data_IF_568459630487
#
_entry.id   IF_568459630487
#
_cell.length_a   1.000
_cell.length_b   1.000
_cell.length_c   1.000
_cell.angle_alpha   90.00
_cell.angle_beta   90.00
_cell.angle_gamma   90.00
#
_symmetry.space_group_name_H-M   'P 1'
#
loop_
_entity.id
_entity.type
_entity.pdbx_description
1 polymer ?
#
# COMPACT_ATOMS: atom_id res chain seq x y z
N UNK A 1 30.22 0.78 25.67
CA UNK A 1 28.80 -0.03 25.40
C UNK A 1 29.04 -1.75 24.58
N UNK A 2 28.48 -2.72 24.87
CA UNK A 2 28.53 -3.99 24.62
C UNK A 2 28.47 -3.89 23.41
N UNK A 3 29.30 -4.58 22.20
CA UNK A 3 29.64 -4.44 20.72
C UNK A 3 27.92 -5.25 19.75
N UNK A 4 27.57 -6.24 21.07
CA UNK A 4 26.30 -6.52 20.77
C UNK A 4 24.99 -5.90 20.90
N UNK A 5 25.15 -5.17 21.83
CA UNK A 5 24.19 -3.71 22.05
C UNK A 5 24.22 -2.11 21.31
N UNK A 6 25.35 -2.38 20.21
CA UNK A 6 25.72 -0.99 19.46
C UNK A 6 25.32 -1.58 18.29
N UNK A 7 25.49 -2.37 17.97
CA UNK A 7 24.72 -3.46 16.45
C UNK A 7 23.02 -3.56 16.40
N UNK A 8 22.75 -3.87 17.75
CA UNK A 8 21.11 -4.18 17.94
C UNK A 8 20.08 -2.64 18.01
N UNK A 9 21.19 -1.51 18.67
CA UNK A 9 20.38 -0.30 18.54
C UNK A 9 20.46 0.27 17.26
N UNK A 10 22.02 0.39 16.37
CA UNK A 10 21.80 0.67 14.72
C UNK A 10 20.79 0.14 14.31
N UNK A 11 20.68 -1.30 14.46
CA UNK A 11 19.44 -2.14 13.47
C UNK A 11 18.00 -0.85 13.84
N UNK A 12 17.76 -0.94 14.91
CA UNK A 12 16.98 -0.43 15.35
C UNK A 12 16.71 1.39 15.17
N UNK A 13 17.62 1.40 14.50
CA UNK A 13 17.44 2.70 14.05
C UNK A 13 17.88 4.39 14.85
N UNK A 14 18.28 3.97 16.26
CA UNK A 14 18.35 4.64 17.45
C UNK A 14 19.78 5.79 17.40
N UNK A 15 20.92 5.07 16.77
CA UNK A 15 21.87 5.28 16.39
C UNK A 15 21.94 5.70 14.86
N UNK A 16 23.14 6.60 14.22
CA UNK A 16 23.06 6.68 13.21
C UNK A 16 24.58 5.65 12.84
N UNK A 17 25.23 5.56 13.52
CA UNK A 17 26.38 5.21 13.50
C UNK A 17 27.11 4.43 15.02
N UNK A 18 28.24 3.13 14.93
CA UNK A 18 28.68 3.26 15.78
C UNK A 18 30.24 3.56 15.68
N UNK A 19 30.95 3.88 16.73
CA UNK A 19 32.69 4.29 16.45
C UNK A 19 33.08 3.89 17.23
N UNK A 20 34.01 2.77 16.89
CA UNK A 20 35.19 2.14 18.14
C UNK A 20 36.26 3.06 17.88
N UNK A 21 37.00 3.29 18.48
CA UNK A 21 38.38 4.07 18.97
C UNK A 21 39.29 2.61 18.71
N UNK A 22 40.49 2.54 17.75
CA UNK A 22 41.09 1.39 17.81
C UNK A 22 42.75 2.14 18.68
N UNK A 23 43.58 0.87 19.03
CA UNK A 23 44.72 1.29 19.51
C UNK A 23 45.86 2.43 19.17
N UNK A 24 45.52 2.70 17.87
CA UNK A 24 46.68 3.23 17.09
C UNK A 24 45.95 4.61 16.90
N UNK A 25 44.94 4.52 17.54
CA UNK A 25 43.86 6.24 17.52
C UNK A 25 43.23 6.69 16.36
N UNK A 26 42.90 5.82 15.56
CA UNK A 26 42.09 5.45 14.68
C UNK A 26 40.40 5.17 14.52
N UNK A 27 39.53 5.72 14.05
CA UNK A 27 38.31 5.47 14.26
C UNK A 27 37.90 4.16 13.56
N UNK A 28 37.18 3.09 13.79
CA UNK A 28 36.33 2.05 12.60
C UNK A 28 35.07 2.19 13.31
N UNK A 29 34.13 2.67 11.96
CA UNK A 29 32.99 3.32 12.30
C UNK A 29 32.02 2.37 11.31
N UNK A 30 31.35 1.57 12.00
CA UNK A 30 30.59 0.98 11.74
C UNK A 30 28.97 1.66 11.27
N UNK A 31 28.48 1.53 10.47
CA UNK A 31 27.27 2.05 9.82
C UNK A 31 26.24 1.76 9.05
N UNK A 32 24.77 1.41 8.89
CA UNK A 32 24.15 1.03 7.79
C UNK A 32 23.94 1.88 6.76
N UNK A 33 24.64 3.09 6.71
CA UNK A 33 24.32 4.31 5.53
C UNK A 33 25.59 3.84 4.61
N UNK A 34 25.94 4.33 3.42
CA UNK A 34 26.72 3.87 2.21
C UNK A 34 28.01 4.34 3.13
N UNK A 35 28.88 4.08 2.07
CA UNK A 35 30.84 4.92 2.29
C UNK A 35 30.68 6.35 2.19
N UNK A 36 29.87 6.84 1.81
CA UNK A 36 30.18 8.31 1.56
C UNK A 36 29.42 8.95 3.25
N UNK A 37 28.75 8.38 4.00
CA UNK A 37 28.35 8.65 5.51
C UNK A 37 29.49 8.01 6.09
N UNK A 38 29.83 7.35 6.23
CA UNK A 38 30.89 6.73 6.70
C UNK A 38 32.38 7.68 6.67
N UNK A 39 32.93 8.11 5.01
CA UNK A 39 33.45 8.92 5.62
C UNK A 39 33.85 10.15 5.83
N UNK A 40 32.32 11.13 5.75
CA UNK A 40 31.89 12.38 6.51
C UNK A 40 32.09 12.37 8.02
N UNK A 41 31.53 11.19 8.49
CA UNK A 41 31.43 10.88 10.02
C UNK A 41 32.78 10.39 10.37
N UNK A 42 33.98 9.40 9.56
CA UNK A 42 35.16 10.07 10.17
C UNK A 42 35.76 11.41 9.73
N UNK A 43 35.57 12.26 8.90
CA UNK A 43 36.05 13.79 8.59
C UNK A 43 35.80 14.37 9.78
N UNK A 44 34.19 14.45 10.92
CA UNK A 44 33.74 14.94 11.18
C UNK A 44 34.49 14.45 13.26
N UNK A 45 34.88 13.22 12.80
CA UNK A 45 35.65 12.68 14.27
C UNK A 45 37.12 13.26 14.20
N UNK A 46 37.85 13.34 13.20
CA UNK A 46 39.02 13.58 13.13
C UNK A 46 39.12 15.21 13.28
N UNK A 47 38.33 16.16 12.43
CA UNK A 47 38.58 17.62 12.10
C UNK A 47 37.40 18.26 12.47
N UNK A 48 36.64 17.68 13.91
CA UNK A 48 35.53 18.45 14.17
C UNK A 48 34.74 19.43 13.19
N UNK A 49 34.84 18.93 11.93
CA UNK A 49 34.10 19.64 10.63
C UNK A 49 33.55 18.74 9.73
N UNK A 50 32.49 19.00 8.73
CA UNK A 50 31.44 18.08 8.50
C UNK A 50 32.67 18.46 7.50
N UNK A 51 32.89 17.57 5.98
CA UNK A 51 33.01 18.05 5.00
C UNK A 51 32.60 18.91 3.79
N UNK A 52 33.26 19.84 3.36
CA UNK A 52 32.37 20.84 2.62
C UNK A 52 31.20 20.22 1.39
N UNK A 53 29.94 20.86 1.40
CA UNK A 53 28.93 20.03 -0.12
C UNK A 53 29.15 18.58 0.85
N UNK A 54 29.49 17.64 2.23
CA UNK A 54 28.35 16.99 2.35
C UNK A 54 26.73 17.32 2.63
N UNK A 55 26.09 17.37 1.21
CA UNK A 55 24.70 16.68 1.87
C UNK A 55 24.81 15.42 2.38
N UNK A 56 24.68 15.59 3.53
CA UNK A 56 23.87 14.08 4.46
C UNK A 56 22.99 14.07 3.26
N UNK A 57 23.23 12.04 3.25
CA UNK A 57 21.92 11.87 2.29
C UNK A 57 20.96 12.42 3.00
N UNK A 58 20.23 13.01 2.83
CA UNK A 58 18.53 13.24 3.27
C UNK A 58 18.23 11.56 2.88
N UNK A 59 18.53 10.38 3.53
CA UNK A 59 17.80 9.32 4.09
C UNK A 59 17.40 9.82 5.09
N UNK A 60 16.12 10.95 5.16
CA UNK A 60 14.85 10.76 5.18
C UNK A 60 14.18 9.90 5.53
N UNK A 61 15.05 8.96 6.25
CA UNK A 61 14.17 7.60 6.62
C UNK A 61 12.92 8.67 7.11
N UNK A 62 12.03 8.74 6.53
CA UNK A 62 10.89 9.56 6.21
C UNK A 62 10.19 8.23 7.88
N UNK A 63 10.11 8.87 9.29
CA UNK A 63 9.66 8.42 10.15
C UNK A 63 8.15 8.09 9.67
N UNK A 64 7.93 6.65 8.99
CA UNK A 64 7.03 6.52 8.98
C UNK A 64 5.79 6.35 10.06
N UNK A 65 5.09 7.37 9.98
CA UNK A 65 4.19 7.34 11.10
C UNK A 65 3.40 6.43 11.19
N UNK A 66 2.72 5.84 12.68
CA UNK A 66 2.32 4.89 12.58
C UNK A 66 0.63 4.53 11.96
N UNK A 67 0.18 5.52 11.57
CA UNK A 67 -1.14 5.81 10.84
C UNK A 67 -0.46 4.94 9.85
N UNK A 68 0.27 5.57 8.54
CA UNK A 68 1.00 4.67 7.56
C UNK A 68 1.63 3.48 7.36
N UNK A 69 1.83 2.88 8.58
CA UNK A 69 2.33 1.65 9.00
C UNK A 69 0.96 0.81 8.83
N UNK A 70 0.09 1.10 9.46
CA UNK A 70 -1.35 0.82 9.94
C UNK A 70 -1.93 0.58 8.32
N UNK A 71 -2.17 1.44 7.61
CA UNK A 71 -2.91 1.79 6.62
C UNK A 71 -1.95 1.23 6.01
N UNK A 72 -0.48 0.92 5.26
CA UNK A 72 -0.03 0.10 4.68
C UNK A 72 -0.55 -1.17 4.69
N UNK A 73 -0.40 -1.62 6.10
CA UNK A 73 -1.33 -3.34 6.03
C UNK A 73 -2.54 -3.42 5.90
N UNK A 74 -3.52 -2.46 6.21
CA UNK A 74 -4.94 -2.44 5.79
C UNK A 74 -5.08 -2.46 4.77
N UNK A 75 -4.17 -2.10 3.46
CA UNK A 75 -4.15 -1.88 2.39
C UNK A 75 -4.23 -3.40 1.87
N UNK A 76 -3.05 -4.09 1.95
CA UNK A 76 -2.59 -5.68 1.75
C UNK A 76 -3.94 -6.19 1.90
N UNK A 77 -4.60 -6.23 3.30
CA UNK A 77 -5.26 -6.95 3.53
C UNK A 77 -7.02 -7.05 3.01
N UNK A 78 -7.18 -5.60 2.89
CA UNK A 78 -8.68 -5.10 2.18
C UNK A 78 -8.24 -5.45 0.55
N UNK A 79 -7.35 -5.98 -0.28
CA UNK A 79 -7.20 -6.06 -1.18
C UNK A 79 -7.33 -7.76 -1.55
N UNK A 80 -7.17 -8.40 -0.24
CA UNK A 80 -7.04 -10.01 -0.95
C UNK A 80 -8.48 -9.78 -0.02
N UNK A 81 -8.94 -9.56 1.02
CA UNK A 81 -10.69 -9.61 1.13
C UNK A 81 -11.21 -9.17 0.06
N UNK A 82 -11.02 -7.78 -0.60
CA UNK A 82 -12.14 -7.84 -1.81
C UNK A 82 -12.32 -9.07 -2.70
N UNK A 83 -11.43 -9.66 -3.05
CA UNK A 83 -11.64 -10.40 -4.04
C UNK A 83 -12.10 -11.78 -3.62
N UNK A 84 -11.63 -12.20 -2.05
CA UNK A 84 -12.36 -13.10 -1.79
C UNK A 84 -14.16 -12.93 -1.52
N UNK A 85 -14.38 -11.62 -1.23
CA UNK A 85 -16.09 -11.17 -1.45
C UNK A 85 -16.66 -11.49 -3.05
N UNK A 86 -16.19 -11.25 -4.09
CA UNK A 86 -16.43 -11.50 -5.10
C UNK A 86 -16.44 -12.79 -5.72
N UNK A 87 -15.92 -13.60 -5.30
CA UNK A 87 -15.86 -15.08 -5.83
C UNK A 87 -17.38 -15.83 -5.81
N UNK A 88 -18.39 -14.72 -5.59
CA UNK A 88 -19.75 -15.13 -5.78
C UNK A 88 -19.92 -15.28 -6.75
N UNK A 89 -19.34 -13.84 -7.95
CA UNK A 89 -19.26 -13.89 -9.12
C UNK A 89 -18.92 -15.27 -10.02
N UNK A 90 -18.06 -15.70 -9.83
CA UNK A 90 -17.23 -16.86 -10.54
C UNK A 90 -18.48 -18.08 -10.23
N UNK A 91 -18.76 -18.31 -8.71
CA UNK A 91 -19.49 -19.49 -8.03
C UNK A 91 -20.69 -19.63 -8.71
N UNK A 92 -21.15 -18.44 -9.38
CA UNK A 92 -22.62 -18.24 -9.87
C UNK A 92 -22.61 -18.38 -10.99
N UNK A 93 -21.49 -18.36 -11.85
CA UNK A 93 -21.45 -18.76 -13.50
C UNK A 93 -21.00 -20.61 -13.30
N UNK A 94 -20.43 -21.30 -12.37
CA UNK A 94 -20.33 -22.10 -12.58
C UNK A 94 -21.23 -23.34 -12.18
N UNK A 95 -21.77 -22.74 -11.16
CA UNK A 95 -23.40 -23.43 -10.56
C UNK A 95 -24.37 -23.12 -11.70
N UNK A 96 -24.27 -22.24 -12.35
CA UNK A 96 -25.27 -21.96 -13.63
C UNK A 96 -26.39 -21.01 -13.10
N UNK A 97 -26.19 -20.44 -11.71
CA UNK A 97 -27.33 -19.30 -11.09
C UNK A 97 -27.53 -18.30 -11.51
N UNK A 98 -26.04 -17.94 -12.19
CA UNK A 98 -26.12 -16.80 -13.20
C UNK A 98 -27.00 -16.56 -14.80
N UNK A 99 -27.01 -17.98 -14.69
CA UNK A 99 -27.62 -18.12 -16.04
C UNK A 99 -29.46 -17.99 -15.88
N UNK A 100 -29.55 -18.34 -14.55
CA UNK A 100 -31.00 -18.19 -13.87
C UNK A 100 -31.29 -16.55 -13.81
N UNK A 101 -30.27 -15.78 -13.25
CA UNK A 101 -30.39 -14.51 -13.37
C UNK A 101 -30.60 -13.89 -14.18
N UNK A 102 -29.91 -13.79 -15.50
CA UNK A 102 -30.26 -13.66 -16.54
C UNK A 102 -31.25 -13.89 -17.17
N UNK A 103 -32.03 -14.65 -16.93
CA UNK A 103 -33.61 -15.01 -17.79
C UNK A 103 -34.61 -14.41 -16.70
N UNK A 104 -34.08 -14.00 -15.78
CA UNK A 104 -35.28 -12.77 -14.96
C UNK A 104 -35.14 -11.25 -15.71
N UNK A 105 -35.53 -10.72 -15.55
CA UNK A 105 -35.87 -9.04 -15.97
C UNK A 105 -34.99 -8.02 -15.82
N UNK A 106 -33.38 -8.61 -15.43
CA UNK A 106 -31.99 -7.75 -14.31
C UNK A 106 -31.06 -7.99 -15.72
N UNK A 107 -30.46 -6.83 -15.85
CA UNK A 107 -29.37 -6.27 -16.73
C UNK A 107 -28.11 -7.06 -16.32
N UNK A 108 -27.00 -7.14 -17.04
CA UNK A 108 -25.69 -7.74 -16.16
C UNK A 108 -25.06 -6.37 -15.56
N UNK A 109 -25.70 -5.20 -15.88
CA UNK A 109 -24.93 -3.79 -15.56
C UNK A 109 -25.53 -3.99 -13.86
N UNK A 110 -26.88 -4.12 -13.73
CA UNK A 110 -27.69 -3.95 -12.20
C UNK A 110 -26.52 -5.23 -11.40
N UNK A 111 -26.89 -6.33 -11.74
CA UNK A 111 -25.95 -7.20 -11.20
C UNK A 111 -24.27 -6.81 -10.77
N UNK A 112 -23.39 -6.68 -11.67
CA UNK A 112 -21.98 -6.24 -11.35
C UNK A 112 -22.12 -5.06 -10.46
N UNK A 113 -23.19 -3.71 -10.48
CA UNK A 113 -23.04 -2.92 -9.73
C UNK A 113 -23.74 -3.50 -8.12
N UNK A 114 -24.63 -4.29 -8.09
CA UNK A 114 -25.17 -4.52 -6.85
C UNK A 114 -23.95 -5.23 -6.10
N UNK A 115 -22.73 -6.05 -6.93
CA UNK A 115 -21.95 -6.89 -6.67
C UNK A 115 -20.68 -6.14 -6.16
N UNK A 116 -20.75 -4.79 -6.94
CA UNK A 116 -19.68 -3.62 -6.49
C UNK A 116 -20.06 -2.83 -5.07
N UNK A 117 -21.42 -2.59 -5.33
CA UNK A 117 -22.14 -2.17 -3.80
C UNK A 117 -21.88 -3.00 -2.51
N UNK A 118 -22.39 -4.02 -2.57
CA UNK A 118 -22.00 -5.20 -1.94
C UNK A 118 -20.74 -5.44 -1.30
N UNK A 119 -19.85 -6.03 -2.37
CA UNK A 119 -18.49 -5.69 -1.63
C UNK A 119 -17.91 -4.51 -1.15
N UNK A 120 -18.29 -3.86 -1.57
CA UNK A 120 -17.72 -1.97 -1.00
C UNK A 120 -18.48 -1.79 0.50
N UNK A 121 -19.52 -2.27 0.58
CA UNK A 121 -20.02 -2.30 2.28
C UNK A 121 -19.53 -3.21 3.11
N UNK A 122 -19.46 -4.57 2.49
CA UNK A 122 -18.69 -5.53 3.38
C UNK A 122 -17.19 -5.23 3.69
N UNK A 123 -16.30 -4.37 2.74
CA UNK A 123 -15.16 -4.24 3.34
C UNK A 123 -15.00 -3.01 3.65
N UNK A 124 -15.86 -1.67 3.89
CA UNK A 124 -15.98 -0.55 4.43
C UNK A 124 -16.14 -0.37 5.29
N UNK A 125 -17.59 -1.39 5.80
CA UNK A 125 -18.20 -1.01 7.19
C UNK A 125 -17.32 -1.84 8.63
N UNK A 126 -16.94 -3.41 7.96
CA UNK A 126 -16.43 -3.32 9.03
C UNK A 126 -15.09 -3.10 9.51
N UNK A 127 -14.11 -2.75 8.48
CA UNK A 127 -13.07 -2.39 8.65
C UNK A 127 -12.73 -0.52 9.33
N UNK A 128 -13.90 -0.13 8.91
CA UNK A 128 -14.41 1.04 9.96
C UNK A 128 -14.60 1.18 11.12
N UNK A 129 -15.61 -0.08 11.37
CA UNK A 129 -15.86 -0.22 12.73
C UNK A 129 -14.53 -0.67 13.76
N UNK A 130 -13.65 -1.56 13.19
CA UNK A 130 -12.58 -2.21 13.15
C UNK A 130 -11.85 -1.18 14.24
N UNK A 131 -11.30 -0.54 13.48
CA UNK A 131 -11.00 0.83 13.58
C UNK A 131 -11.40 1.69 14.67
N UNK A 132 -12.81 2.50 14.40
CA UNK A 132 -13.57 3.48 14.94
C UNK A 132 -13.14 2.61 16.48
N UNK A 133 -13.33 1.35 17.22
CA UNK A 133 -13.62 0.42 18.24
C UNK A 133 -11.76 1.10 18.72
N UNK A 134 -11.06 0.47 18.37
CA UNK A 134 -9.81 0.74 18.42
C UNK A 134 -9.17 1.84 19.04
N UNK A 135 -9.79 2.92 18.05
CA UNK A 135 -9.55 3.88 18.52
C UNK A 135 -10.40 5.04 19.45
N UNK A 136 -11.57 4.68 20.16
CA UNK A 136 -12.93 4.83 20.69
C UNK A 136 -12.33 4.37 21.84
N UNK A 137 -12.49 3.46 22.09
CA UNK A 137 -12.68 2.55 23.21
C UNK A 137 -11.06 2.04 23.86
N UNK A 138 -10.56 1.65 22.96
CA UNK A 138 -8.98 1.26 23.43
C UNK A 138 -7.86 2.70 23.81
N UNK A 139 -8.17 3.90 22.94
CA UNK A 139 -7.60 4.89 22.81
C UNK A 139 -6.25 4.95 22.23
N UNK A 140 -6.38 4.24 21.26
CA UNK A 140 -5.05 4.19 20.59
C UNK A 140 -4.76 5.25 19.52
N UNK A 141 -3.83 5.83 19.42
CA UNK A 141 -3.23 7.11 18.81
C UNK A 141 -3.12 6.27 17.02
N UNK A 142 -3.72 6.85 16.39
CA UNK A 142 -3.61 6.07 14.83
C UNK A 142 -2.83 6.82 13.57
N UNK A 143 -2.12 8.59 14.31
CA UNK A 143 -1.80 8.97 13.96
C UNK A 143 -2.77 9.92 13.11
N UNK A 144 -4.03 9.62 12.99
CA UNK A 144 -5.04 10.67 12.17
C UNK A 144 -6.12 10.84 12.59
N UNK A 145 -7.17 11.37 12.66
CA UNK A 145 -8.30 12.47 12.86
C UNK A 145 -9.32 10.87 12.27
N UNK A 146 -10.55 10.91 12.92
CA UNK A 146 -11.15 9.67 12.67
C UNK A 146 -12.10 10.17 10.73
N UNK A 147 -12.38 11.43 10.96
CA UNK A 147 -13.10 11.41 9.35
C UNK A 147 -11.75 11.69 8.60
N UNK A 148 -10.43 11.78 8.56
CA UNK A 148 -9.53 11.22 7.44
C UNK A 148 -9.48 9.67 7.22
N UNK A 149 -9.41 9.11 8.25
CA UNK A 149 -9.13 7.84 8.04
C UNK A 149 -10.61 7.25 7.44
N UNK A 150 -11.51 7.67 7.75
CA UNK A 150 -13.15 7.67 6.75
C UNK A 150 -13.25 7.64 5.51
N UNK A 151 -12.16 9.13 4.94
CA UNK A 151 -11.99 9.38 3.67
C UNK A 151 -10.75 8.24 3.31
N UNK A 152 -9.90 8.07 3.94
CA UNK A 152 -8.80 7.06 3.24
C UNK A 152 -9.21 5.93 2.88
N UNK A 153 -10.34 5.22 3.81
CA UNK A 153 -10.38 4.20 3.68
C UNK A 153 -11.35 3.94 2.66
N UNK A 154 -12.72 4.92 2.92
CA UNK A 154 -13.40 4.98 1.09
C UNK A 154 -12.82 4.92 0.26
N UNK A 155 -11.72 5.84 -0.21
CA UNK A 155 -10.89 5.67 -1.30
C UNK A 155 -9.99 4.28 -1.79
N UNK A 156 -9.89 3.92 -0.32
CA UNK A 156 -8.71 2.57 -0.41
C UNK A 156 -9.86 1.24 -0.85
N UNK A 157 -11.39 1.54 -0.23
CA UNK A 157 -12.02 0.41 -0.25
C UNK A 157 -12.83 0.26 -1.63
N UNK A 158 -13.03 1.59 -2.56
CA UNK A 158 -13.55 1.73 -3.80
C UNK A 158 -12.46 1.14 -5.27
N UNK A 159 -11.15 1.46 -4.36
CA UNK A 159 -10.04 0.48 -5.00
C UNK A 159 -9.93 -0.86 -4.89
N UNK A 160 -10.22 -0.81 -4.14
CA UNK A 160 -9.99 -1.93 -3.53
C UNK A 160 -11.08 -3.64 -3.97
N UNK A 161 -12.22 -2.50 -4.20
CA UNK A 161 -13.81 -3.12 -4.61
C UNK A 161 -13.61 -3.71 -6.44
N UNK A 162 -12.91 -2.23 -6.78
CA UNK A 162 -12.82 -2.35 -8.48
C UNK A 162 -11.81 -3.66 -8.92
N UNK A 163 -10.56 -3.19 -8.35
CA UNK A 163 -9.71 -4.70 -8.25
C UNK A 163 -10.36 -5.53 -8.29
N UNK A 164 -10.78 -6.03 -7.32
CA UNK A 164 -11.57 -7.47 -7.14
C UNK A 164 -12.42 -7.88 -8.01
N UNK A 165 -13.52 -7.07 -8.58
CA UNK A 165 -14.20 -7.13 -9.65
C UNK A 165 -13.70 -7.63 -10.87
N UNK A 166 -12.41 -6.59 -11.11
CA UNK A 166 -12.04 -6.85 -11.95
C UNK A 166 -11.03 -8.50 -12.79
N UNK A 167 -10.54 -8.61 -10.97
CA UNK A 167 -10.08 -10.23 -11.17
C UNK A 167 -10.91 -11.48 -10.94
N UNK A 168 -12.55 -11.13 -10.13
CA UNK A 168 -12.92 -12.08 -10.68
C UNK A 168 -13.87 -12.23 -11.78
N UNK A 169 -13.92 -11.37 -12.93
CA UNK A 169 -14.24 -11.42 -13.95
C UNK A 169 -13.00 -11.67 -15.67
N UNK A 170 -11.81 -11.31 -14.84
CA UNK A 170 -10.68 -11.91 -16.09
C UNK A 170 -10.42 -13.46 -15.54
N UNK A 171 -10.39 -13.85 -14.57
CA UNK A 171 -10.17 -15.29 -14.58
C UNK A 171 -11.33 -16.30 -13.64
N UNK A 172 -11.22 -17.32 -14.70
CA UNK A 172 -12.51 -18.12 -14.32
C UNK A 172 -12.38 -19.36 -13.08
N UNK A 173 -10.78 -19.54 -12.66
CA UNK A 173 -10.15 -20.87 -11.70
C UNK A 173 -9.50 -20.33 -10.74
N UNK A 174 -9.45 -20.29 -9.64
CA UNK A 174 -7.80 -19.89 -8.43
C UNK A 174 -8.29 -18.73 -8.62
N UNK A 175 -8.98 -17.61 -8.93
CA UNK A 175 -9.23 -16.35 -8.89
C UNK A 175 -8.69 -15.83 -7.55
N UNK A 176 -8.64 -16.13 -6.33
CA UNK A 176 -8.25 -15.84 -4.96
C UNK A 176 -6.48 -15.61 -4.82
N UNK A 177 -6.08 -17.28 -5.44
CA UNK A 177 -4.49 -17.11 -5.63
C UNK A 177 -3.50 -15.85 -6.68
N UNK A 178 -4.82 -16.00 -7.66
CA UNK A 178 -4.03 -14.80 -8.56
C UNK A 178 -4.40 -13.53 -7.91
N UNK A 179 -5.26 -13.01 -7.28
CA UNK A 179 -5.57 -11.94 -6.47
C UNK A 179 -4.31 -11.82 -5.35
N UNK A 180 -4.58 -12.91 -4.67
CA UNK A 180 -3.54 -12.90 -3.58
C UNK A 180 -2.06 -12.10 -3.91
N UNK A 181 -2.00 -13.48 -4.80
CA UNK A 181 -0.11 -13.00 -5.28
C UNK A 181 0.42 -11.51 -5.98
N UNK A 182 -1.06 -10.94 -6.63
CA UNK A 182 -0.60 -9.70 -7.41
C UNK A 182 -0.70 -8.65 -6.21
N UNK A 183 -1.78 -8.58 -5.29
CA UNK A 183 -1.76 -7.75 -4.02
C UNK A 183 -0.71 -7.76 -3.34
N UNK A 184 0.05 -8.98 -2.99
CA UNK A 184 0.69 -8.85 -2.27
C UNK A 184 2.04 -8.51 -2.71
N UNK A 185 2.28 -8.95 -4.04
CA UNK A 185 3.31 -8.31 -5.03
C UNK A 185 3.38 -6.55 -5.26
N UNK A 186 2.43 -6.45 -5.76
CA UNK A 186 1.84 -5.03 -5.64
C UNK A 186 2.15 -4.32 -4.46
N UNK A 187 1.49 -4.81 -3.76
CA UNK A 187 1.51 -3.77 -2.22
C UNK A 187 3.71 -3.92 -1.35
N UNK A 188 3.91 -5.01 -1.95
CA UNK A 188 5.34 -4.89 -1.40
C UNK A 188 6.27 -3.74 -2.17
N UNK A 189 6.10 -3.74 -3.38
CA UNK A 189 6.60 -2.88 -4.59
C UNK A 189 5.94 -1.76 -4.23
N UNK A 190 4.85 -1.23 -3.73
CA UNK A 190 4.17 -0.03 -3.68
C UNK A 190 5.25 0.74 -2.55
N UNK A 191 5.80 -0.11 -1.56
CA UNK A 191 6.21 0.55 -0.17
C UNK A 191 5.42 0.41 1.39
N UNK A 192 3.91 -0.39 0.79
CA UNK A 192 3.34 -0.56 1.85
C UNK A 192 3.78 -1.18 3.47
N UNK A 193 4.91 -1.65 3.78
CA UNK A 193 5.14 -2.10 4.45
C UNK A 193 7.12 -1.39 5.15
N UNK A 194 7.61 -1.26 3.37
CA UNK A 194 8.68 -0.64 3.56
C UNK A 194 9.11 0.08 2.96
N UNK A 195 9.66 1.13 2.53
CA UNK A 195 10.17 1.93 1.87
C UNK A 195 11.45 1.58 0.94
N UNK A 196 11.29 1.42 -0.18
CA UNK A 196 11.83 1.18 -1.14
C UNK A 196 12.41 2.15 -1.93
N UNK A 197 13.17 2.56 -0.54
CA UNK A 197 14.12 3.72 -1.56
C UNK A 197 15.56 3.00 -2.77
N UNK A 198 14.69 3.35 -4.20
CA UNK A 198 16.28 2.83 -4.92
C UNK A 198 16.97 3.87 -6.04
N UNK A 199 17.39 4.01 -6.17
CA UNK A 199 18.60 5.14 -6.81
C UNK A 199 18.41 4.57 -8.33
N UNK A 200 17.70 3.47 -8.80
CA UNK A 200 17.40 3.09 -10.34
C UNK A 200 16.08 3.42 -11.14
N UNK A 201 16.15 4.79 -11.25
CA UNK A 201 15.48 5.82 -12.64
C UNK A 201 14.21 4.84 -13.07
N UNK A 202 14.73 3.22 -13.31
CA UNK A 202 14.19 2.40 -13.94
C UNK A 202 12.62 2.17 -13.14
N UNK A 203 13.29 1.68 -12.05
CA UNK A 203 12.32 0.85 -11.04
C UNK A 203 11.42 1.99 -10.26
N UNK A 204 11.98 3.13 -10.60
CA UNK A 204 11.30 4.47 -10.17
C UNK A 204 9.69 4.15 -10.71
N UNK A 205 10.29 4.67 -11.81
CA UNK A 205 8.96 5.02 -12.79
C UNK A 205 8.23 3.65 -12.86
N UNK A 206 8.74 2.15 -12.80
CA UNK A 206 7.15 1.31 -12.51
C UNK A 206 6.70 1.48 -11.30
N UNK A 207 7.58 1.68 -10.17
CA UNK A 207 6.91 1.49 -9.19
C UNK A 207 5.51 2.65 -8.99
N UNK A 208 5.51 4.24 -9.90
CA UNK A 208 4.94 5.08 -9.65
C UNK A 208 3.81 4.27 -10.59
N UNK A 209 3.39 3.61 -11.35
CA UNK A 209 2.60 3.24 -12.08
C UNK A 209 1.62 2.34 -11.26
N UNK A 210 1.45 1.48 -10.43
CA UNK A 210 1.26 1.00 -9.36
C UNK A 210 0.34 1.63 -8.56
N UNK A 211 -1.27 1.87 -8.51
CA UNK A 211 -1.63 3.31 -7.88
C UNK A 211 -1.59 2.77 -6.39
N UNK A 212 -1.09 1.90 -5.71
CA UNK A 212 -0.77 1.51 -4.46
C UNK A 212 0.24 2.68 -3.64
N UNK A 213 1.44 2.44 -4.35
CA UNK A 213 2.06 3.53 -4.25
C UNK A 213 1.60 5.15 -4.19
N UNK A 214 0.70 6.01 -5.07
CA UNK A 214 -0.18 6.79 -5.20
C UNK A 214 -0.91 7.27 -3.47
N UNK A 215 -1.04 5.72 -3.25
CA UNK A 215 -2.28 5.78 -2.22
C UNK A 215 -1.30 6.33 -1.17
N UNK A 216 -0.30 5.35 -0.91
CA UNK A 216 0.78 5.20 0.37
C UNK A 216 1.49 6.70 0.89
N UNK A 217 1.90 6.87 -0.47
CA UNK A 217 2.40 9.03 -0.73
C UNK A 217 0.98 9.97 -0.44
N UNK A 218 0.08 9.57 -0.36
CA UNK A 218 -1.32 10.51 0.02
C UNK A 218 -1.09 10.01 1.38
N UNK A 219 -1.17 8.73 2.05
CA UNK A 219 -1.58 8.20 3.23
C UNK A 219 -0.04 9.50 4.03
N UNK A 220 1.07 9.12 3.62
CA UNK A 220 2.10 9.26 4.61
C UNK A 220 2.33 11.47 4.23
N UNK A 221 1.70 11.70 3.38
CA UNK A 221 1.64 13.50 3.44
C UNK A 221 0.87 13.69 4.48
N UNK A 222 -0.48 12.83 4.45
CA UNK A 222 -2.05 13.35 4.90
C UNK A 222 -1.29 13.13 6.75
N UNK A 223 -0.65 12.45 6.91
CA UNK A 223 -0.15 11.97 8.58
C UNK A 223 0.77 13.09 9.12
N UNK A 224 1.70 13.74 7.98
CA UNK A 224 2.50 14.76 8.64
C UNK A 224 1.86 16.38 8.07
N UNK A 225 0.52 16.39 8.23
CA UNK A 225 -0.37 17.74 7.86
C UNK A 225 -0.50 18.05 6.64
N UNK A 226 -0.29 17.22 5.55
CA UNK A 226 -0.38 17.60 4.25
C UNK A 226 -1.85 17.94 3.59
N UNK A 227 -2.03 18.89 3.03
CA UNK A 227 -3.95 18.98 2.63
C UNK A 227 -4.03 17.79 1.33
N UNK A 228 -4.91 17.39 1.50
CA UNK A 228 -5.50 16.43 0.19
C UNK A 228 -5.26 17.18 -0.94
N UNK A 229 -5.44 18.54 -1.11
CA UNK A 229 -5.60 19.45 -2.12
C UNK A 229 -4.14 19.43 -2.81
N UNK A 230 -2.90 18.95 -1.94
CA UNK A 230 -2.02 18.94 -2.84
C UNK A 230 -1.50 17.64 -3.21
N UNK A 231 -2.10 16.23 -2.35
CA UNK A 231 -2.26 15.29 -3.10
C UNK A 231 -3.41 14.91 -4.32
N UNK A 232 -3.88 15.59 -4.91
CA UNK A 232 -5.14 15.96 -5.95
C UNK A 232 -5.15 14.77 -7.20
N UNK A 233 -3.80 15.07 -7.51
CA UNK A 233 -3.47 14.42 -8.89
C UNK A 233 -3.23 12.83 -8.88
N UNK A 234 -2.41 12.34 -7.27
CA UNK A 234 -2.66 10.95 -6.78
C UNK A 234 -4.14 10.64 -6.64
N UNK A 235 -4.87 11.07 -6.07
CA UNK A 235 -7.08 10.81 -6.16
C UNK A 235 -7.07 10.95 -7.18
N UNK A 236 -6.95 11.42 -8.60
CA UNK A 236 -7.41 11.58 -9.59
C UNK A 236 -6.82 10.29 -10.20
N UNK A 237 -5.26 10.00 -10.02
CA UNK A 237 -4.71 8.55 -10.45
C UNK A 237 -5.61 7.29 -10.01
N UNK A 238 -5.69 7.05 -8.84
CA UNK A 238 -6.30 6.18 -8.08
C UNK A 238 -7.57 6.04 -8.77
N UNK A 239 -8.83 7.35 -8.71
CA UNK A 239 -10.28 6.96 -9.37
C UNK A 239 -9.95 6.66 -10.75
N UNK A 240 -8.79 6.91 -11.70
CA UNK A 240 -8.73 7.18 -12.94
C UNK A 240 -8.34 5.03 -13.25
N UNK A 241 -7.52 4.70 -11.94
CA UNK A 241 -7.59 3.48 -12.15
C UNK A 241 -9.06 2.39 -11.85
N UNK A 242 -9.34 2.75 -10.76
CA UNK A 242 -10.84 2.73 -10.39
C UNK A 242 -11.27 2.31 -11.79
N UNK A 243 -11.59 3.15 -12.52
CA UNK A 243 -12.29 3.60 -13.92
C UNK A 243 -12.28 2.44 -14.79
N UNK A 244 -10.60 2.64 -15.26
CA UNK A 244 -9.92 1.35 -16.11
C UNK A 244 -10.43 0.03 -15.64
N UNK A 245 -10.24 -0.18 -14.83
CA UNK A 245 -10.56 -1.58 -13.56
C UNK A 245 -11.80 -2.05 -13.97
N UNK A 246 -12.48 -0.92 -13.64
CA UNK A 246 -14.26 -1.64 -13.62
C UNK A 246 -14.92 -1.58 -15.26
N UNK A 247 -14.36 -0.71 -16.66
CA UNK A 247 -14.86 -0.77 -17.60
C UNK A 247 -14.15 -1.87 -18.31
N UNK A 248 -12.83 -2.28 -18.11
CA UNK A 248 -12.26 -3.37 -18.21
C UNK A 248 -12.69 -4.53 -17.95
N UNK A 249 -13.36 -5.01 -16.59
CA UNK A 249 -14.05 -5.87 -15.96
C UNK A 249 -15.53 -6.20 -16.28
N UNK A 250 -16.49 -4.93 -16.40
CA UNK A 250 -17.50 -4.78 -17.33
C UNK A 250 -17.66 -5.44 -18.78
N UNK A 251 -16.41 -4.73 -19.34
CA UNK A 251 -16.26 -5.39 -20.76
C UNK A 251 -15.93 -6.91 -20.93
N UNK A 252 -15.39 -7.36 -19.90
CA UNK A 252 -14.55 -8.90 -20.20
C UNK A 252 -16.09 -9.64 -19.90
N UNK A 253 -16.63 -8.88 -18.94
CA UNK A 253 -18.15 -10.18 -18.07
C UNK A 253 -19.03 -10.09 -20.03
N UNK A 254 -19.24 -9.01 -20.11
CA UNK A 254 -20.32 -9.17 -21.34
C UNK A 254 -19.75 -9.69 -22.53
N UNK A 255 -18.23 -9.89 -23.06
CA UNK A 255 -17.52 -10.77 -23.94
C UNK A 255 -18.20 -11.70 -23.71
N UNK A 256 -17.60 -12.58 -22.17
CA UNK A 256 -17.48 -13.97 -22.14
C UNK A 256 -19.21 -14.12 -21.98
N UNK A 257 -20.05 -13.55 -22.22
CA UNK A 257 -21.96 -13.50 -21.77
C UNK A 257 -22.01 -13.72 -23.78
N UNK A 258 -21.62 -12.89 -24.07
CA UNK A 258 -21.87 -12.91 -25.80
C UNK A 258 -21.19 -14.28 -26.68
N UNK A 259 -20.17 -14.87 -25.68
CA UNK A 259 -19.38 -16.16 -26.43
C UNK A 259 -20.29 -17.30 -25.98
N UNK A 260 -20.97 -16.84 -25.21
CA UNK A 260 -21.49 -18.78 -24.60
C UNK A 260 -21.32 -19.24 -23.32
N UNK A 261 -20.16 -18.36 -22.95
CA UNK A 261 -19.18 -18.81 -21.35
C UNK A 261 -19.98 -18.09 -20.29
N UNK A 262 -21.12 -19.39 -19.80
CA UNK A 262 -21.62 -19.02 -18.82
C UNK A 262 -20.78 -19.55 -17.38
#
# INVERSE_FOLDING_TARGET
VDQEQALSTLVDGTYAAYAEKQEDGTYAITTLKGQQDEEAILTLLSTGKLPEGYKGDDVKRSERGIGTNILGFITMLVLMQGVALTTLYPEDRLKGTFRRIMFAPCNENQYLIAQFIFTLTCLYVPTFAAIAVIHGIFGVEIGFPIAEIAVLLLLLTVFATAFALFIATAFDRNTNLVATGISVVTCIVAGCFVDISTNNSILTTIFKIIPQTEFMELVHGVEFGGSYIQFRYGIIYILLWVFVLLIAGVRIAKNRIAKGKY
#
